data_IF_462499491949
#
_entry.id   IF_462499491949
#
_cell.length_a   1.000
_cell.length_b   1.000
_cell.length_c   1.000
_cell.angle_alpha   90.00
_cell.angle_beta   90.00
_cell.angle_gamma   90.00
#
_symmetry.space_group_name_H-M   'P 1'
#
loop_
_entity.id
_entity.type
_entity.pdbx_description
1 polymer ?
#
# COMPACT_ATOMS: atom_id res chain seq x y z
N UNK A 1 -3.71 -17.75 20.37
CA UNK A 1 -2.45 -17.44 19.43
C UNK A 1 -2.44 -15.98 19.64
N UNK A 2 -1.23 -15.30 20.44
CA UNK A 2 -1.11 -14.01 19.96
C UNK A 2 -0.95 -13.16 18.76
N UNK A 3 -2.04 -12.37 18.66
CA UNK A 3 -2.05 -11.47 17.34
C UNK A 3 -1.08 -11.22 16.61
N UNK A 4 0.05 -10.31 18.09
CA UNK A 4 1.23 -9.40 17.94
C UNK A 4 2.22 -9.77 17.21
N UNK A 5 2.34 -10.86 17.96
CA UNK A 5 3.94 -11.83 17.44
C UNK A 5 3.36 -12.39 16.09
N UNK A 6 2.47 -13.04 15.76
CA UNK A 6 1.54 -13.20 14.68
C UNK A 6 1.72 -12.20 13.16
N UNK A 7 1.46 -11.13 13.36
CA UNK A 7 1.55 -10.31 12.53
C UNK A 7 2.46 -9.58 12.37
N UNK A 8 3.81 -9.33 13.19
CA UNK A 8 5.35 -9.83 13.11
C UNK A 8 5.99 -10.24 11.99
N UNK A 9 5.64 -11.81 12.52
CA UNK A 9 6.19 -12.98 11.93
C UNK A 9 5.60 -13.22 10.50
N UNK A 10 4.92 -12.65 9.90
CA UNK A 10 4.08 -12.31 8.66
C UNK A 10 4.68 -11.65 7.65
N UNK A 11 5.65 -10.39 8.60
CA UNK A 11 6.03 -9.46 7.55
C UNK A 11 7.12 -10.08 7.11
N UNK A 12 7.22 -9.79 5.64
CA UNK A 12 8.76 -10.16 5.18
C UNK A 12 9.62 -9.21 5.54
N UNK A 13 11.24 -9.75 5.06
CA UNK A 13 12.17 -8.63 5.31
C UNK A 13 12.30 -7.99 4.32
N UNK A 14 12.30 -6.77 4.42
CA UNK A 14 12.76 -5.59 3.11
C UNK A 14 13.91 -5.03 3.23
N UNK A 15 14.78 -5.46 2.15
CA UNK A 15 16.34 -4.78 2.40
C UNK A 15 16.61 -3.62 2.68
N UNK A 16 15.94 -1.85 2.39
CA UNK A 16 15.89 -1.27 2.15
C UNK A 16 15.54 -0.85 4.03
N UNK A 17 14.77 -1.43 4.47
CA UNK A 17 14.33 -1.28 6.48
C UNK A 17 15.21 -0.91 6.77
N UNK A 18 16.14 -0.05 7.12
CA UNK A 18 17.21 0.00 7.97
C UNK A 18 16.80 1.35 8.73
N UNK A 19 17.43 1.35 9.77
CA UNK A 19 16.89 2.73 10.17
C UNK A 19 18.11 3.63 10.18
N UNK A 20 18.20 4.64 9.94
CA UNK A 20 19.25 5.79 8.48
C UNK A 20 19.30 6.69 10.03
N UNK A 21 20.52 6.94 10.64
CA UNK A 21 20.88 8.30 11.23
C UNK A 21 20.26 9.41 10.81
N UNK A 22 19.58 10.05 11.34
CA UNK A 22 18.68 11.13 10.62
C UNK A 22 17.49 11.55 9.94
N UNK A 23 16.69 10.19 9.21
CA UNK A 23 15.59 9.86 9.30
C UNK A 23 14.48 10.49 10.32
N UNK A 24 13.22 10.52 10.02
CA UNK A 24 12.19 11.06 10.73
C UNK A 24 11.50 9.71 11.62
N UNK A 25 10.65 10.04 11.84
CA UNK A 25 10.06 8.90 12.74
C UNK A 25 8.96 8.14 11.93
N UNK A 26 8.10 9.13 11.31
CA UNK A 26 7.35 8.81 10.33
C UNK A 26 8.23 7.63 9.11
N UNK A 27 9.25 8.44 8.39
CA UNK A 27 10.25 7.58 7.30
C UNK A 27 10.34 6.26 8.08
N UNK A 28 11.16 6.24 9.53
CA UNK A 28 11.20 4.88 10.13
C UNK A 28 10.45 3.52 10.14
N UNK A 29 8.60 4.43 10.34
CA UNK A 29 7.41 3.80 10.82
C UNK A 29 6.94 3.20 9.27
N UNK A 30 7.41 4.32 8.07
CA UNK A 30 6.92 3.79 6.67
C UNK A 30 7.93 2.84 6.32
N UNK A 31 9.13 2.87 6.20
CA UNK A 31 10.36 1.90 6.10
C UNK A 31 10.27 0.41 7.03
N UNK A 32 9.81 0.56 8.49
CA UNK A 32 10.12 -0.42 9.39
C UNK A 32 8.46 -1.23 9.18
N UNK A 33 7.55 -0.91 8.70
CA UNK A 33 6.28 -1.25 9.36
C UNK A 33 5.08 -1.35 8.11
N UNK A 34 5.40 -0.61 7.68
CA UNK A 34 4.38 -0.15 6.33
C UNK A 34 5.00 -0.56 5.46
N UNK A 35 6.04 -0.96 4.54
CA UNK A 35 6.73 -1.49 3.54
C UNK A 35 6.19 -3.09 3.24
N UNK A 36 6.91 -3.19 4.67
CA UNK A 36 6.99 -4.66 4.90
C UNK A 36 5.43 -5.80 4.54
N UNK A 37 4.32 -4.99 5.34
CA UNK A 37 2.94 -5.02 5.10
C UNK A 37 2.53 -4.72 3.60
N UNK A 38 3.11 -3.88 2.87
CA UNK A 38 2.23 -3.79 1.52
C UNK A 38 2.84 -4.68 0.89
N UNK A 39 4.21 -5.39 0.94
CA UNK A 39 5.05 -6.43 0.42
C UNK A 39 4.34 -7.46 0.77
N UNK A 40 3.94 -8.28 1.81
CA UNK A 40 2.76 -9.20 2.40
C UNK A 40 1.47 -9.12 1.59
N UNK A 41 0.79 -8.10 1.26
CA UNK A 41 -0.25 -7.92 1.02
C UNK A 41 -0.17 -7.63 -0.75
N UNK A 42 0.74 -7.84 -1.56
CA UNK A 42 1.17 -7.18 -2.42
C UNK A 42 0.36 -8.10 -3.86
N UNK A 43 0.15 -9.38 -3.41
CA UNK A 43 -0.60 -10.07 -4.53
C UNK A 43 -2.43 -9.39 -4.14
N UNK A 44 -2.47 -9.62 -3.25
CA UNK A 44 -4.14 -9.02 -2.59
C UNK A 44 -4.28 -7.19 -3.44
N UNK A 45 -3.63 -6.72 -3.52
CA UNK A 45 -3.61 -5.63 -3.39
C UNK A 45 -3.65 -5.41 -4.81
N UNK A 46 -2.85 -5.87 -5.72
CA UNK A 46 -2.83 -6.32 -7.07
C UNK A 46 -3.88 -7.07 -8.02
N UNK A 47 -4.80 -8.15 -7.01
CA UNK A 47 -5.96 -8.22 -7.21
C UNK A 47 -7.27 -7.99 -7.21
N UNK A 48 -7.11 -6.89 -5.79
CA UNK A 48 -8.33 -5.71 -5.44
C UNK A 48 -8.48 -4.44 -6.94
N UNK A 49 -6.82 -3.99 -7.28
CA UNK A 49 -7.12 -3.07 -8.19
C UNK A 49 -7.43 -3.31 -9.39
N UNK A 50 -6.97 -4.93 -9.71
CA UNK A 50 -7.17 -5.15 -11.53
C UNK A 50 -9.03 -5.39 -11.04
N UNK A 51 -9.46 -5.72 -10.46
CA UNK A 51 -10.92 -6.13 -10.18
C UNK A 51 -11.56 -4.77 -10.45
N UNK A 52 -10.80 -3.35 -9.81
CA UNK A 52 -11.49 -2.27 -9.31
C UNK A 52 -11.35 -1.53 -11.24
N UNK A 53 -10.38 -1.97 -11.68
CA UNK A 53 -9.74 -1.55 -13.18
C UNK A 53 -10.78 -2.04 -13.97
N UNK A 54 -11.18 -3.24 -14.13
CA UNK A 54 -12.16 -3.80 -14.91
C UNK A 54 -13.47 -3.82 -14.64
N UNK A 55 -13.67 -3.09 -13.68
CA UNK A 55 -15.31 -2.69 -13.34
C UNK A 55 -15.25 -0.82 -13.82
N UNK A 56 -14.18 -0.29 -14.28
CA UNK A 56 -14.41 0.84 -14.70
C UNK A 56 -14.43 0.90 -16.11
N UNK A 57 -13.24 -0.07 -16.57
CA UNK A 57 -12.93 -0.07 -18.30
C UNK A 57 -13.01 -1.25 -18.47
N UNK A 58 -14.04 -2.13 -19.06
CA UNK A 58 -14.13 -3.13 -19.74
C UNK A 58 -13.51 -3.71 -20.40
N UNK A 59 -12.58 -3.16 -21.23
CA UNK A 59 -11.72 -3.29 -22.39
C UNK A 59 -10.54 -3.06 -21.60
N UNK A 60 -10.18 -2.99 -20.24
CA UNK A 60 -8.98 -3.04 -19.58
C UNK A 60 -7.77 -3.90 -20.44
N UNK A 61 -7.64 -4.77 -20.65
CA UNK A 61 -6.61 -5.39 -21.05
C UNK A 61 -6.19 -5.08 -22.12
N UNK A 62 -7.02 -4.48 -23.17
CA UNK A 62 -6.54 -4.28 -24.46
C UNK A 62 -5.96 -2.83 -24.41
N UNK A 63 -6.29 -1.89 -23.30
CA UNK A 63 -5.91 -0.38 -23.53
C UNK A 63 -4.14 -0.47 -23.59
N UNK A 64 -3.60 0.49 -23.89
CA UNK A 64 -2.53 0.79 -23.90
C UNK A 64 -1.67 1.25 -22.61
N UNK A 65 -0.30 0.83 -22.23
CA UNK A 65 0.40 1.42 -21.11
C UNK A 65 0.00 2.84 -21.24
N UNK A 66 0.24 3.60 -21.62
CA UNK A 66 0.02 5.15 -21.58
C UNK A 66 -1.48 4.82 -20.75
N UNK A 67 -2.69 4.80 -21.63
CA UNK A 67 -3.75 4.63 -20.95
C UNK A 67 -3.90 3.76 -19.49
N UNK A 68 -3.36 2.84 -19.33
CA UNK A 68 -3.39 2.14 -18.09
C UNK A 68 -2.75 2.88 -16.74
N UNK A 69 -1.46 3.53 -17.34
CA UNK A 69 -0.88 4.52 -16.13
C UNK A 69 -1.72 5.45 -15.58
N UNK A 70 -2.41 6.23 -16.92
CA UNK A 70 -3.41 7.30 -16.91
C UNK A 70 -4.43 7.09 -15.41
N UNK A 71 -4.78 5.88 -15.74
CA UNK A 71 -6.04 5.42 -15.11
C UNK A 71 -5.58 4.87 -13.73
N UNK A 72 -4.41 4.78 -13.43
CA UNK A 72 -3.86 4.01 -11.79
C UNK A 72 -3.50 5.19 -11.04
N UNK A 73 -2.81 6.33 -11.84
CA UNK A 73 -2.53 7.82 -11.12
C UNK A 73 -4.05 8.29 -10.77
N UNK A 74 -4.47 8.73 -11.84
CA UNK A 74 -6.09 9.54 -11.29
C UNK A 74 -6.93 8.59 -10.73
N UNK A 75 -7.22 7.02 -10.80
CA UNK A 75 -7.93 6.32 -9.77
C UNK A 75 -6.83 6.33 -8.45
N UNK A 76 -5.69 6.14 -7.96
CA UNK A 76 -5.29 6.55 -6.79
C UNK A 76 -5.31 7.78 -6.14
N UNK A 77 -5.20 8.67 -7.12
CA UNK A 77 -5.18 10.08 -6.62
C UNK A 77 -6.24 10.88 -6.09
N UNK A 78 -7.37 10.63 -6.85
CA UNK A 78 -9.21 10.90 -6.80
C UNK A 78 -10.04 10.26 -6.41
N UNK A 79 -10.14 8.75 -6.29
CA UNK A 79 -10.84 7.93 -5.46
C UNK A 79 -10.96 8.21 -4.27
N UNK A 80 -11.64 8.55 -3.52
CA UNK A 80 -11.16 8.43 -2.14
C UNK A 80 -11.88 6.89 -1.64
N UNK A 81 -12.97 6.11 -2.10
CA UNK A 81 -13.20 4.71 -1.56
C UNK A 81 -12.42 4.08 -1.56
N UNK A 82 -11.58 3.93 -3.12
CA UNK A 82 -10.56 2.88 -3.41
C UNK A 82 -9.63 3.03 -2.56
N UNK A 83 -8.75 4.46 -2.08
CA UNK A 83 -7.74 5.14 -0.87
C UNK A 83 -8.06 4.72 0.42
N UNK A 84 -9.57 4.28 0.84
CA UNK A 84 -9.80 4.03 2.04
C UNK A 84 -9.38 2.45 2.18
N UNK A 85 -10.15 1.77 0.72
CA UNK A 85 -10.00 0.49 1.29
C UNK A 85 -8.54 -0.02 1.25
N UNK A 86 -7.42 0.80 0.38
CA UNK A 86 -6.36 0.51 0.48
C UNK A 86 -5.53 0.51 1.64
N UNK A 87 -6.00 1.88 2.58
CA UNK A 87 -5.31 2.11 3.77
C UNK A 87 -5.87 1.18 5.00
N UNK A 88 -7.04 0.41 4.59
CA UNK A 88 -7.35 0.13 5.37
C UNK A 88 -6.96 -2.02 5.13
N UNK A 89 -6.65 -1.91 3.81
CA UNK A 89 -5.92 -3.62 3.84
C UNK A 89 -4.72 -3.40 4.58
N UNK A 90 -3.55 -1.71 5.01
CA UNK A 90 -2.56 -2.17 5.34
C UNK A 90 -3.00 -2.36 7.14
N UNK A 91 -3.76 -0.90 7.22
CA UNK A 91 -4.09 -0.75 8.91
C UNK A 91 -4.28 -1.56 9.75
N UNK A 92 -4.89 -2.68 8.85
CA UNK A 92 -5.58 -3.63 9.59
C UNK A 92 -4.46 -4.49 9.94
N UNK A 93 -3.29 -5.26 9.74
CA UNK A 93 -2.49 -5.47 10.04
C UNK A 93 -1.27 -4.82 10.96
N UNK A 94 -1.57 -3.63 11.26
CA UNK A 94 -0.83 -2.93 12.92
C UNK A 94 -1.40 -3.59 13.84
N UNK A 95 -0.40 -3.68 14.37
CA UNK A 95 -0.20 -3.44 16.29
C UNK A 95 -0.81 -2.86 17.14
N UNK A 96 -1.77 -3.19 18.07
CA UNK A 96 -1.75 -1.78 18.19
C UNK A 96 -0.80 -0.57 18.97
N UNK A 97 0.29 -0.86 19.30
CA UNK A 97 1.21 0.16 19.68
C UNK A 97 1.43 1.11 18.16
N UNK A 98 1.40 0.21 16.97
CA UNK A 98 1.61 1.00 15.62
C UNK A 98 0.33 2.20 15.10
N UNK A 99 -0.92 1.08 15.58
CA UNK A 99 -2.21 2.10 15.23
C UNK A 99 -1.92 3.10 16.15
N UNK A 100 -1.62 3.21 17.49
CA UNK A 100 -1.55 4.08 17.42
C UNK A 100 -0.53 5.62 17.31
N UNK A 101 0.45 5.19 16.57
CA UNK A 101 1.45 6.04 16.34
C UNK A 101 0.65 6.50 15.01
N UNK A 102 0.09 5.66 14.15
CA UNK A 102 -0.66 5.84 13.18
C UNK A 102 -1.61 7.12 13.02
N UNK A 103 -2.57 6.91 14.09
CA UNK A 103 -3.50 7.71 14.88
C UNK A 103 -2.66 9.57 14.56
N UNK A 104 -1.62 9.07 15.44
CA UNK A 104 -0.70 10.86 15.75
C UNK A 104 -0.59 11.30 14.41
N UNK A 105 -0.35 10.06 13.10
CA UNK A 105 0.20 10.92 12.33
C UNK A 105 -0.38 10.19 11.13
N UNK A 106 -1.34 10.52 11.07
CA UNK A 106 -2.62 10.09 10.38
C UNK A 106 -2.41 11.13 8.63
N UNK A 107 -2.49 11.76 8.59
CA UNK A 107 -2.73 12.70 7.10
C UNK A 107 -1.60 12.42 6.10
N UNK A 108 -0.21 12.11 7.59
CA UNK A 108 0.69 11.72 6.50
C UNK A 108 1.23 10.22 5.92
N UNK A 109 0.59 9.44 7.22
CA UNK A 109 0.88 8.12 6.35
C UNK A 109 -0.14 7.41 5.60
N UNK A 110 -1.55 8.46 5.65
CA UNK A 110 -2.26 8.32 4.50
C UNK A 110 -1.74 8.12 3.51
N UNK A 111 -1.29 9.16 3.25
CA UNK A 111 -0.02 9.70 2.21
C UNK A 111 0.78 8.70 1.28
N UNK A 112 1.72 8.75 2.51
CA UNK A 112 2.29 7.60 2.23
C UNK A 112 2.44 6.14 1.45
N UNK A 113 1.18 5.69 2.32
CA UNK A 113 0.55 4.26 2.33
C UNK A 113 -0.11 4.58 0.46
N UNK A 114 -0.92 5.15 0.50
CA UNK A 114 -1.67 5.06 -1.01
C UNK A 114 -0.19 5.29 -1.90
N UNK A 115 0.52 6.38 -1.85
CA UNK A 115 1.86 6.54 -2.80
C UNK A 115 2.73 5.21 -2.80
N UNK A 116 3.15 4.62 -2.13
CA UNK A 116 3.51 3.43 -1.83
C UNK A 116 2.29 2.05 -2.79
N UNK A 117 1.33 2.03 -2.76
CA UNK A 117 0.41 1.42 -3.52
C UNK A 117 0.71 1.90 -4.21
N UNK A 118 0.16 2.85 -4.96
CA UNK A 118 0.54 3.29 -6.64
C UNK A 118 1.67 3.06 -6.75
N UNK A 119 2.73 3.07 -6.65
CA UNK A 119 4.17 2.86 -6.96
C UNK A 119 4.41 1.12 -7.38
N UNK A 120 3.87 0.66 -6.58
CA UNK A 120 3.67 -1.41 -6.93
C UNK A 120 2.95 -1.37 -7.77
N UNK A 121 1.76 -0.84 -7.80
CA UNK A 121 0.91 -1.20 -8.93
C UNK A 121 1.27 -1.06 -10.61
N UNK A 122 2.11 0.23 -10.19
CA UNK A 122 2.89 0.80 -11.82
C UNK A 122 3.60 -0.47 -12.04
N UNK A 123 4.45 -0.32 -11.29
CA UNK A 123 5.73 -1.43 -11.16
C UNK A 123 5.16 -2.99 -11.71
N UNK A 124 4.02 -3.14 -11.53
CA UNK A 124 3.15 -4.78 -11.90
C UNK A 124 2.66 -4.52 -12.80
N UNK A 125 2.53 -3.08 -13.78
CA UNK A 125 1.28 -3.07 -14.95
C UNK A 125 1.26 -4.28 -15.55
N UNK A 126 2.10 -5.17 -15.93
CA UNK A 126 1.79 -6.16 -17.13
C UNK A 126 1.01 -7.53 -16.46
N UNK A 127 0.99 -7.15 -15.10
CA UNK A 127 0.40 -8.40 -14.26
C UNK A 127 -1.26 -8.25 -13.66
N UNK A 128 -1.26 -7.21 -14.08
CA UNK A 128 -2.60 -6.95 -13.86
C UNK A 128 -3.63 -6.50 -14.85
#
# INVERSE_FOLDING_TARGET
MDRNSTLIKLRPEVPKAKITEGISEIEEFQNITVRPIIKFQNDFILALFSNHARGYQKNWGSLSNEKKTFFIENSTNKNQNLKNTFIGCIIGFFTPDELNFYFDNKSELNRRIVQIIKQRILSKLFEI
#
